data_IF_502779596237
#
_entry.id   IF_502779596237
#
_cell.length_a   1.000
_cell.length_b   1.000
_cell.length_c   1.000
_cell.angle_alpha   90.00
_cell.angle_beta   90.00
_cell.angle_gamma   90.00
#
_symmetry.space_group_name_H-M   'P 1'
#
loop_
_entity.id
_entity.type
_entity.pdbx_description
1 polymer ?
#
# COMPACT_ATOMS: atom_id res chain seq x y z
N UNK A 1 2.29 14.91 16.92
CA UNK A 1 2.82 15.60 16.81
C UNK A 1 3.94 15.41 16.22
N UNK A 2 4.92 15.74 15.54
CA UNK A 2 5.58 15.10 14.45
C UNK A 2 7.33 15.70 14.82
N UNK A 3 7.27 16.67 16.30
CA UNK A 3 8.21 17.01 17.04
C UNK A 3 8.88 16.30 17.69
N UNK A 4 7.38 15.62 18.83
CA UNK A 4 7.63 14.86 19.60
C UNK A 4 8.40 13.55 19.40
N UNK A 5 7.68 12.98 18.57
CA UNK A 5 8.04 11.82 17.83
C UNK A 5 9.43 11.59 17.38
N UNK A 6 10.08 12.95 16.31
CA UNK A 6 11.40 12.95 16.37
C UNK A 6 12.38 13.00 17.10
N UNK A 7 11.97 13.61 18.57
CA UNK A 7 12.51 13.77 19.90
C UNK A 7 12.93 12.30 20.56
N UNK A 8 11.96 11.85 20.76
CA UNK A 8 11.84 10.53 21.23
C UNK A 8 12.44 9.38 20.50
N UNK A 9 12.31 9.43 19.06
CA UNK A 9 13.29 7.99 18.37
C UNK A 9 14.75 8.38 18.24
N UNK A 10 14.69 9.83 18.01
CA UNK A 10 16.22 10.88 17.92
C UNK A 10 17.01 9.96 19.29
N UNK A 11 16.41 10.19 20.83
CA UNK A 11 16.89 9.79 21.72
C UNK A 11 17.49 8.36 21.87
N UNK A 12 16.02 7.21 21.09
CA UNK A 12 16.55 5.84 21.31
C UNK A 12 17.72 5.63 20.08
N UNK A 13 17.75 6.24 18.84
CA UNK A 13 19.18 5.79 18.32
C UNK A 13 20.28 6.65 18.85
N UNK A 14 20.43 7.90 19.55
CA UNK A 14 21.44 8.25 19.89
C UNK A 14 22.02 7.68 21.00
N UNK A 15 21.16 6.72 21.92
CA UNK A 15 21.74 5.91 23.22
C UNK A 15 22.21 4.33 21.85
N UNK A 16 21.82 4.33 20.98
CA UNK A 16 21.91 2.91 19.73
C UNK A 16 20.81 1.66 20.56
N UNK A 17 19.77 2.22 20.53
CA UNK A 17 18.41 1.45 20.64
C UNK A 17 17.63 1.44 19.16
N UNK A 18 17.92 -0.12 18.94
CA UNK A 18 16.75 0.33 17.29
C UNK A 18 15.56 0.15 17.21
N UNK A 19 14.81 -0.24 18.07
CA UNK A 19 13.67 -0.80 18.00
C UNK A 19 12.86 0.65 19.57
N UNK A 20 12.23 1.01 19.13
CA UNK A 20 11.16 2.22 19.92
C UNK A 20 9.96 1.94 19.45
N UNK A 21 9.27 1.96 20.44
CA UNK A 21 7.70 1.80 20.54
C UNK A 21 7.07 2.99 21.45
N UNK A 22 6.65 3.69 20.75
CA UNK A 22 5.84 4.42 21.61
C UNK A 22 4.02 4.59 21.97
N UNK A 23 3.82 4.90 22.96
CA UNK A 23 2.34 4.06 23.34
C UNK A 23 1.44 5.14 24.78
N UNK A 24 0.29 5.20 23.65
CA UNK A 24 -0.48 5.99 25.28
C UNK A 24 -1.37 5.31 25.80
N UNK A 25 -1.32 3.95 25.73
CA UNK A 25 -1.64 2.80 25.84
C UNK A 25 -2.92 2.37 25.51
N UNK A 26 -3.48 2.70 24.30
CA UNK A 26 -4.18 2.43 23.41
C UNK A 26 -2.88 2.19 21.95
N UNK A 27 -2.94 3.01 21.44
CA UNK A 27 -2.15 2.97 20.38
C UNK A 27 -0.62 2.48 20.70
N UNK A 28 0.08 1.53 20.25
CA UNK A 28 1.58 0.92 19.96
C UNK A 28 1.65 1.42 18.73
N UNK A 29 3.18 2.17 18.47
CA UNK A 29 3.72 2.92 17.34
C UNK A 29 5.07 2.25 17.17
N UNK A 30 5.66 1.43 16.27
CA UNK A 30 6.47 0.69 16.46
C UNK A 30 7.68 1.70 15.62
N UNK A 31 8.91 1.61 16.23
CA UNK A 31 9.61 2.78 15.22
C UNK A 31 11.19 2.26 15.07
N UNK A 32 12.07 2.18 13.78
CA UNK A 32 12.88 1.86 13.60
C UNK A 32 14.04 3.41 13.81
N UNK A 33 14.73 3.20 14.76
CA UNK A 33 15.35 4.30 15.11
C UNK A 33 16.19 5.02 14.64
N UNK A 34 17.07 3.61 14.05
CA UNK A 34 18.19 3.59 12.80
C UNK A 34 18.62 3.56 11.42
N UNK A 35 17.10 3.76 11.14
CA UNK A 35 17.12 4.16 9.64
C UNK A 35 16.88 5.44 9.62
N UNK A 36 17.12 5.95 8.40
CA UNK A 36 17.50 6.84 7.55
C UNK A 36 16.33 7.25 7.11
N UNK A 37 15.41 8.30 7.68
CA UNK A 37 14.75 8.42 7.00
C UNK A 37 14.02 9.52 8.37
N UNK A 38 13.09 10.35 8.05
CA UNK A 38 12.40 11.39 8.26
C UNK A 38 11.65 10.72 9.35
N UNK A 39 11.37 11.25 10.68
CA UNK A 39 10.43 10.59 12.11
C UNK A 39 9.27 9.65 11.85
N UNK A 40 8.44 10.18 10.71
CA UNK A 40 7.04 9.86 10.15
C UNK A 40 7.59 8.56 9.27
N UNK A 41 8.34 8.56 8.62
CA UNK A 41 8.52 7.24 7.69
C UNK A 41 9.62 6.43 8.68
N UNK A 42 9.94 5.94 10.03
CA UNK A 42 10.85 5.49 10.38
C UNK A 42 9.63 4.10 11.35
N UNK A 43 8.37 4.69 10.83
CA UNK A 43 7.23 3.51 11.41
C UNK A 43 7.25 2.97 10.56
N UNK A 44 7.63 1.93 11.27
CA UNK A 44 7.17 0.41 10.82
C UNK A 44 6.09 -0.58 10.43
N UNK A 45 5.34 -0.26 11.64
CA UNK A 45 3.68 -0.98 12.04
C UNK A 45 3.09 0.10 13.47
N UNK A 46 1.63 -0.27 13.44
CA UNK A 46 1.05 0.33 14.49
C UNK A 46 0.00 -0.86 14.74
N UNK A 47 -0.52 -1.12 16.35
CA UNK A 47 -0.93 -1.77 16.57
C UNK A 47 -2.00 -0.58 17.64
N UNK A 48 -3.52 -0.65 17.19
CA UNK A 48 -4.36 -0.66 18.08
C UNK A 48 -5.42 -1.38 18.74
N UNK A 49 -5.83 -0.81 20.19
CA UNK A 49 -7.13 -1.97 20.96
C UNK A 49 -8.43 -0.78 21.03
N UNK A 50 -8.01 0.42 20.50
CA UNK A 50 -9.08 0.95 20.14
C UNK A 50 -10.40 0.05 18.89
N UNK A 51 -11.48 0.18 19.88
CA UNK A 51 -12.59 -1.07 19.30
C UNK A 51 -13.18 -0.77 17.47
N UNK A 52 -13.07 0.65 17.23
CA UNK A 52 -12.97 1.25 16.01
C UNK A 52 -12.25 0.64 14.99
N UNK A 53 -10.71 0.54 15.68
CA UNK A 53 -9.70 0.24 14.36
C UNK A 53 -9.27 -1.09 14.32
N UNK A 54 -10.25 -2.00 15.30
CA UNK A 54 -10.33 -3.84 15.90
C UNK A 54 -11.15 -4.15 15.42
N UNK A 55 -12.32 -3.03 14.93
CA UNK A 55 -14.11 -3.81 14.31
C UNK A 55 -13.49 -5.12 13.69
N UNK A 56 -14.56 -6.32 13.53
CA UNK A 56 -14.31 -7.26 13.26
C UNK A 56 -13.15 -8.31 13.27
N UNK A 57 -12.28 -8.18 14.00
CA UNK A 57 -11.11 -8.50 14.84
C UNK A 57 -11.70 -9.44 16.15
N UNK A 58 -10.72 -10.79 16.11
CA UNK A 58 -11.03 -11.55 17.47
C UNK A 58 -9.85 -10.94 18.88
N UNK A 59 -10.51 -11.16 19.94
CA UNK A 59 -9.14 -10.78 20.89
C UNK A 59 -7.86 -11.37 20.45
N UNK A 60 -8.05 -12.87 20.52
CA UNK A 60 -7.07 -13.49 19.44
C UNK A 60 -6.69 -12.96 19.31
N UNK A 61 -6.89 -12.35 17.71
CA UNK A 61 -6.25 -11.68 16.54
C UNK A 61 -5.11 -10.49 17.09
N UNK A 62 -6.15 -9.97 18.01
CA UNK A 62 -5.38 -8.09 18.28
C UNK A 62 -4.22 -8.91 19.18
N UNK A 63 -4.57 -9.58 19.95
CA UNK A 63 -3.49 -10.13 21.06
C UNK A 63 -2.18 -10.53 20.08
N UNK A 64 -2.20 -11.27 19.20
CA UNK A 64 -1.14 -11.85 18.31
C UNK A 64 -0.62 -10.67 17.53
N UNK A 65 -1.01 -9.91 17.08
CA UNK A 65 -0.03 -8.86 17.13
C UNK A 65 0.81 -7.97 18.09
N UNK A 66 0.43 -8.01 18.87
CA UNK A 66 1.63 -8.11 19.80
C UNK A 66 3.12 -8.66 20.11
N UNK A 67 2.29 -10.51 19.63
CA UNK A 67 3.56 -11.38 19.73
C UNK A 67 4.93 -10.99 18.76
N UNK A 68 4.62 -10.42 17.79
CA UNK A 68 5.50 -10.02 17.27
C UNK A 68 6.81 -8.85 17.78
N UNK A 69 6.36 -8.10 19.06
CA UNK A 69 7.85 -7.52 20.14
C UNK A 69 7.32 -8.61 21.61
N UNK A 70 7.05 -9.51 21.51
CA UNK A 70 7.13 -10.43 22.84
C UNK A 70 8.51 -10.48 23.35
N UNK A 71 9.00 -10.54 24.27
CA UNK A 71 10.58 -11.05 24.86
C UNK A 71 11.07 -12.19 23.48
N UNK A 72 10.13 -13.50 23.41
CA UNK A 72 10.91 -14.17 23.13
C UNK A 72 10.82 -14.30 21.01
N UNK A 73 9.89 -13.10 20.61
CA UNK A 73 9.71 -12.58 19.58
C UNK A 73 11.66 -11.70 19.51
N UNK A 74 11.47 -10.75 20.37
CA UNK A 74 12.72 -10.04 20.22
C UNK A 74 13.84 -10.74 19.89
N UNK A 75 14.11 -11.40 21.70
CA UNK A 75 15.38 -12.54 21.07
C UNK A 75 16.13 -13.01 19.49
N UNK A 76 15.02 -13.17 18.98
CA UNK A 76 14.99 -14.05 17.91
C UNK A 76 14.85 -13.00 16.42
N UNK A 77 15.05 -11.57 16.67
CA UNK A 77 15.11 -10.51 15.54
C UNK A 77 14.03 -10.46 14.72
N UNK A 78 12.70 -10.89 15.15
CA UNK A 78 11.71 -10.67 14.53
C UNK A 78 11.36 -9.45 14.29
N UNK A 79 11.72 -8.84 14.84
CA UNK A 79 11.44 -6.75 14.32
C UNK A 79 12.55 -6.60 13.49
N UNK A 80 13.47 -6.84 13.27
CA UNK A 80 14.53 -6.96 12.85
C UNK A 80 14.84 -7.38 11.49
N UNK A 81 14.21 -8.64 10.91
CA UNK A 81 13.67 -9.17 9.57
C UNK A 81 12.52 -8.68 9.03
N UNK A 82 11.31 -8.33 10.18
CA UNK A 82 10.52 -7.20 9.16
C UNK A 82 10.79 -5.88 8.76
N UNK A 83 11.81 -5.11 9.71
CA UNK A 83 12.17 -4.02 9.58
C UNK A 83 12.83 -3.71 8.34
N UNK A 84 14.32 -4.39 7.70
CA UNK A 84 14.68 -5.26 6.96
C UNK A 84 13.97 -5.29 5.87
N UNK A 85 13.03 -6.23 5.88
CA UNK A 85 12.10 -6.78 4.26
C UNK A 85 11.46 -5.58 4.18
N UNK A 86 10.48 -4.58 4.95
CA UNK A 86 10.13 -3.30 5.01
C UNK A 86 10.63 -2.34 4.43
N UNK A 87 11.45 -2.25 5.36
CA UNK A 87 12.28 -0.40 4.58
C UNK A 87 13.17 -1.09 3.42
N UNK A 88 13.44 -2.19 3.33
CA UNK A 88 14.66 -2.24 2.38
C UNK A 88 13.92 -2.25 0.96
N UNK A 89 12.51 -3.27 0.60
CA UNK A 89 11.77 -3.03 -0.13
C UNK A 89 11.41 -1.89 -0.49
N UNK A 90 10.67 -1.06 0.40
CA UNK A 90 10.79 0.46 0.23
C UNK A 90 11.15 1.44 -0.25
N UNK A 91 12.93 1.11 0.28
CA UNK A 91 13.94 2.17 -0.40
C UNK A 91 14.13 1.35 -1.76
N UNK A 92 14.10 0.23 -1.87
CA UNK A 92 14.50 -0.03 -3.14
C UNK A 92 13.24 0.05 -4.21
N UNK A 93 12.24 -0.31 -4.04
CA UNK A 93 11.09 0.39 -4.82
C UNK A 93 11.42 2.05 -5.34
N UNK A 94 11.73 2.90 -4.55
CA UNK A 94 12.05 4.18 -4.68
C UNK A 94 12.94 4.51 -5.28
N UNK A 95 13.60 3.75 -5.23
CA UNK A 95 15.55 3.59 -6.67
C UNK A 95 14.74 3.20 -8.11
N UNK A 96 14.11 2.03 -8.07
CA UNK A 96 13.73 1.69 -9.20
C UNK A 96 12.45 2.68 -9.69
N UNK A 97 11.47 3.11 -9.43
CA UNK A 97 10.67 4.05 -9.26
C UNK A 97 11.40 5.89 -9.95
N UNK A 98 12.11 5.89 -9.35
CA UNK A 98 13.18 6.70 -9.83
C UNK A 98 14.21 6.26 -11.26
N UNK A 99 14.89 5.18 -11.26
CA UNK A 99 15.14 4.86 -12.06
C UNK A 99 14.55 4.83 -13.73
N UNK A 100 13.34 4.69 -13.81
CA UNK A 100 12.55 4.08 -14.59
C UNK A 100 11.70 5.73 -15.07
N UNK A 101 11.52 6.74 -13.71
CA UNK A 101 10.93 7.72 -14.11
C UNK A 101 11.84 8.79 -15.09
N UNK A 102 13.21 8.61 -14.35
CA UNK A 102 14.57 9.21 -14.89
C UNK A 102 15.96 8.36 -15.14
N UNK A 103 15.68 7.39 -16.36
CA UNK A 103 16.90 6.68 -16.69
C UNK A 103 17.79 7.65 -16.93
N UNK A 104 19.07 6.61 -16.18
CA UNK A 104 20.52 7.37 -16.13
C UNK A 104 21.12 6.72 -17.88
N UNK A 105 22.52 7.67 -18.16
CA UNK A 105 22.71 7.44 -19.74
C UNK A 105 23.08 5.60 -19.49
N UNK A 106 23.23 5.11 -18.66
CA UNK A 106 24.52 4.13 -18.79
C UNK A 106 22.95 3.08 -18.58
N UNK A 107 22.20 2.72 -17.97
CA UNK A 107 21.12 2.02 -18.28
C UNK A 107 19.92 2.04 -19.54
N UNK A 108 20.06 3.37 -20.06
CA UNK A 108 19.42 3.58 -21.63
C UNK A 108 20.62 2.70 -22.68
N UNK A 109 22.35 2.96 -22.18
CA UNK A 109 22.98 2.29 -23.36
C UNK A 109 23.41 0.85 -22.84
N UNK A 110 22.88 0.32 -22.08
CA UNK A 110 22.82 -1.02 -21.55
C UNK A 110 21.71 -1.80 -22.42
N UNK A 111 20.63 -1.02 -22.68
CA UNK A 111 19.39 -1.51 -23.21
C UNK A 111 19.05 -1.45 -24.44
N UNK A 112 19.86 -0.17 -25.21
CA UNK A 112 20.20 -0.15 -26.40
C UNK A 112 21.19 -1.11 -26.49
N UNK A 113 22.02 -1.45 -26.02
CA UNK A 113 23.21 -3.02 -26.21
C UNK A 113 22.51 -4.40 -26.38
N UNK A 114 21.24 -4.36 -25.59
CA UNK A 114 20.52 -5.79 -25.42
C UNK A 114 19.64 -5.68 -26.67
N UNK A 115 18.73 -4.36 -27.11
CA UNK A 115 18.07 -4.75 -28.37
C UNK A 115 18.75 -4.74 -29.22
N UNK A 116 19.90 -4.59 -29.75
CA UNK A 116 20.75 -4.76 -31.16
C UNK A 116 20.05 -4.12 -31.80
N UNK A 117 19.34 -3.13 -31.58
CA UNK A 117 18.74 -2.56 -32.58
C UNK A 117 18.78 -0.63 -33.16
N UNK A 118 19.95 -0.18 -33.94
CA UNK A 118 20.72 1.21 -33.98
C UNK A 118 19.76 2.07 -34.04
N UNK A 119 18.72 1.73 -34.89
CA UNK A 119 17.36 2.49 -35.38
C UNK A 119 16.82 3.29 -34.02
N UNK A 120 17.08 2.57 -32.55
CA UNK A 120 16.23 3.40 -31.16
C UNK A 120 17.35 4.07 -31.06
N UNK A 121 16.57 5.70 -30.43
CA UNK A 121 17.18 6.21 -30.19
C UNK A 121 17.13 6.43 -28.50
N UNK A 122 18.07 7.24 -27.99
CA UNK A 122 18.39 7.37 -26.39
C UNK A 122 16.96 7.53 -26.04
N UNK A 123 16.09 8.34 -25.93
CA UNK A 123 14.77 9.91 -25.99
C UNK A 123 13.46 8.25 -25.77
N UNK A 124 13.89 7.78 -27.07
CA UNK A 124 12.45 6.35 -27.08
C UNK A 124 12.65 5.70 -26.30
N UNK A 125 13.95 5.06 -26.04
CA UNK A 125 14.11 4.07 -24.80
C UNK A 125 13.86 4.85 -23.17
N UNK A 126 13.80 6.05 -23.07
CA UNK A 126 13.45 6.59 -22.03
C UNK A 126 11.80 7.13 -21.56
N UNK A 127 11.15 7.64 -22.70
CA UNK A 127 10.10 7.63 -23.13
C UNK A 127 9.45 6.12 -22.96
N UNK A 128 9.71 4.84 -23.38
CA UNK A 128 9.69 3.62 -23.28
C UNK A 128 9.50 3.24 -21.75
N UNK A 129 10.68 3.37 -21.25
CA UNK A 129 10.58 2.84 -19.78
C UNK A 129 9.85 3.58 -18.93
N UNK A 130 9.69 4.76 -19.13
CA UNK A 130 8.43 6.09 -18.70
C UNK A 130 7.00 5.12 -18.69
N UNK A 131 7.03 5.15 -20.05
CA UNK A 131 5.50 4.50 -20.10
C UNK A 131 5.48 2.89 -20.11
N UNK A 132 6.36 2.34 -19.91
CA UNK A 132 6.52 0.68 -19.15
C UNK A 132 6.08 1.43 -17.96
N UNK A 133 6.56 1.92 -17.12
CA UNK A 133 6.60 2.11 -15.37
C UNK A 133 5.52 2.20 -15.11
N UNK A 134 4.47 3.60 -16.10
CA UNK A 134 3.50 4.39 -16.26
C UNK A 134 2.55 3.37 -16.27
N UNK A 135 2.37 2.52 -17.41
CA UNK A 135 1.35 1.63 -17.56
C UNK A 135 1.31 0.33 -16.61
N UNK A 136 2.83 -0.04 -15.90
CA UNK A 136 2.72 -0.59 -14.34
C UNK A 136 2.13 -0.11 -13.19
N UNK A 137 1.99 1.15 -13.98
CA UNK A 137 1.47 2.17 -12.72
C UNK A 137 0.05 3.03 -13.12
N UNK A 138 -0.43 2.85 -14.47
CA UNK A 138 -1.16 3.70 -15.34
C UNK A 138 -2.18 2.45 -16.11
N UNK A 139 -2.21 1.36 -16.38
CA UNK A 139 -3.09 0.54 -15.73
C UNK A 139 -4.30 1.00 -15.46
N UNK A 140 -4.42 2.23 -14.54
CA UNK A 140 -4.52 2.77 -14.03
C UNK A 140 -5.78 4.35 -14.37
N UNK A 141 -4.96 4.60 -15.98
CA UNK A 141 -5.84 5.33 -16.38
C UNK A 141 -6.12 5.09 -18.06
N UNK A 142 -7.64 4.54 -18.22
CA UNK A 142 -7.94 4.41 -20.03
C UNK A 142 -9.28 3.97 -19.88
N UNK A 143 -10.21 4.61 -20.42
CA UNK A 143 -9.58 5.87 -22.03
C UNK A 143 -11.70 6.24 -22.46
N UNK A 144 -11.70 7.62 -22.35
CA UNK A 144 -12.42 8.15 -23.66
C UNK A 144 -13.36 8.95 -22.77
N UNK A 145 -12.62 10.54 -22.83
CA UNK A 145 -13.85 11.76 -23.10
C UNK A 145 -13.24 12.09 -24.40
N UNK A 146 -13.97 12.14 -25.89
CA UNK A 146 -14.27 13.02 -26.64
C UNK A 146 -14.98 14.26 -25.98
N UNK A 147 -14.66 15.12 -27.18
CA UNK A 147 -15.93 16.48 -26.64
C UNK A 147 -16.82 16.26 -27.06
N UNK A 148 -17.82 17.10 -26.48
CA UNK A 148 -19.27 17.49 -27.10
C UNK A 148 -20.44 16.57 -27.08
N UNK A 149 -21.68 16.87 -26.98
CA UNK A 149 -22.16 18.07 -26.18
C UNK A 149 -23.73 17.82 -24.96
N UNK A 150 -23.80 18.89 -24.74
CA UNK A 150 -24.87 19.32 -23.29
C UNK A 150 -26.44 18.45 -23.48
N UNK A 151 -27.18 17.86 -22.21
CA UNK A 151 -28.30 18.53 -22.01
C UNK A 151 -28.40 18.91 -20.40
N UNK A 152 -29.04 19.67 -19.99
CA UNK A 152 -28.97 19.83 -18.73
C UNK A 152 -30.32 19.08 -17.50
N UNK A 153 -29.54 18.78 -15.95
CA UNK A 153 -30.23 19.18 -15.02
C UNK A 153 -30.37 17.93 -14.20
N UNK A 154 -29.71 18.72 -12.97
CA UNK A 154 -29.62 17.90 -11.60
C UNK A 154 -28.14 17.73 -10.87
N UNK A 155 -27.92 19.45 -10.74
CA UNK A 155 -27.12 19.12 -9.03
C UNK A 155 -25.79 17.99 -9.14
N UNK A 156 -24.80 18.27 -9.94
CA UNK A 156 -23.41 17.72 -9.51
C UNK A 156 -22.61 18.65 -7.93
N UNK A 157 -22.62 17.54 -7.20
CA UNK A 157 -21.66 17.55 -5.97
C UNK A 157 -20.18 17.15 -7.23
N UNK A 158 -19.13 17.97 -7.06
CA UNK A 158 -18.05 17.63 -7.58
C UNK A 158 -17.71 16.20 -6.82
N UNK A 159 -17.32 15.14 -7.67
CA UNK A 159 -16.54 14.09 -7.12
C UNK A 159 -15.38 14.62 -6.60
N UNK A 160 -15.01 14.71 -5.31
CA UNK A 160 -13.87 14.92 -5.01
C UNK A 160 -12.94 13.65 -5.45
N UNK A 161 -12.12 14.03 -6.23
CA UNK A 161 -11.08 13.14 -6.90
C UNK A 161 -10.25 12.83 -5.61
N UNK A 162 -10.13 11.20 -5.57
CA UNK A 162 -9.12 10.20 -4.73
C UNK A 162 -7.99 9.85 -5.21
N UNK A 163 -6.31 9.93 -4.76
CA UNK A 163 -5.62 9.36 -5.72
C UNK A 163 -4.67 8.13 -4.50
N UNK A 164 -3.74 7.88 -5.05
CA UNK A 164 -3.00 6.96 -4.07
C UNK A 164 -2.50 7.71 -2.88
N UNK A 165 -2.32 8.98 -3.19
CA UNK A 165 -1.59 9.40 -2.21
C UNK A 165 -2.41 9.81 -0.67
N UNK A 166 -3.21 10.22 -1.41
CA UNK A 166 -4.29 10.63 -0.15
C UNK A 166 -4.81 8.96 0.59
N UNK A 167 -4.85 7.72 0.13
CA UNK A 167 -4.85 6.75 1.13
C UNK A 167 -3.81 5.81 1.69
N UNK A 168 -2.60 6.58 1.08
CA UNK A 168 -1.22 5.95 1.72
C UNK A 168 -0.46 7.35 2.83
N UNK A 169 -0.85 8.24 2.74
CA UNK A 169 -0.53 9.25 3.76
C UNK A 169 -0.51 8.92 5.05
N UNK A 170 0.64 8.92 5.87
CA UNK A 170 0.34 8.45 7.26
C UNK A 170 0.64 7.63 7.54
N UNK A 171 0.56 6.34 6.86
CA UNK A 171 0.31 5.13 6.87
C UNK A 171 1.84 4.24 7.60
N UNK A 172 1.59 3.56 8.23
CA UNK A 172 3.00 2.57 8.14
C UNK A 172 3.47 1.71 7.31
N UNK A 173 4.70 1.78 7.01
CA UNK A 173 5.20 1.46 5.69
C UNK A 173 5.18 0.23 5.44
N UNK A 174 4.83 -1.15 6.40
CA UNK A 174 4.06 -2.12 6.47
C UNK A 174 2.75 -2.22 6.00
N UNK A 175 2.56 -1.26 6.11
CA UNK A 175 0.12 -0.72 5.28
C UNK A 175 0.77 -0.47 3.97
N UNK A 176 1.79 0.06 3.32
CA UNK A 176 1.76 0.57 2.27
C UNK A 176 2.36 -0.52 1.65
N UNK A 177 3.68 -0.99 1.84
CA UNK A 177 4.03 -2.26 1.38
C UNK A 177 2.90 -3.39 0.66
N UNK A 178 1.81 -3.70 1.91
CA UNK A 178 1.27 -4.72 1.68
C UNK A 178 -0.49 -4.27 0.87
N UNK A 179 -0.57 -3.20 0.75
CA UNK A 179 -1.36 -2.71 -0.10
C UNK A 179 -0.80 -2.38 -1.57
N UNK A 180 0.44 -1.98 -1.76
CA UNK A 180 0.64 -2.35 -2.90
C UNK A 180 1.09 -4.15 -3.95
N UNK A 181 1.36 -4.71 -2.87
CA UNK A 181 1.71 -5.87 -2.97
C UNK A 181 0.13 -6.54 -3.53
N UNK A 182 -1.20 -6.35 -2.67
CA UNK A 182 -2.50 -6.55 -3.08
C UNK A 182 -3.02 -5.91 -4.57
N UNK A 183 -2.68 -4.71 -4.34
CA UNK A 183 -2.54 -4.15 -5.24
C UNK A 183 -2.07 -4.27 -7.09
N UNK A 184 -0.97 -4.58 -7.23
CA UNK A 184 -0.06 -5.26 -7.88
C UNK A 184 -0.80 -6.97 -8.24
N UNK A 185 -1.14 -7.43 -7.39
CA UNK A 185 -1.92 -8.53 -7.46
C UNK A 185 -3.53 -8.79 -8.28
N UNK A 186 -4.21 -7.85 -7.59
CA UNK A 186 -5.50 -7.55 -8.58
C UNK A 186 -5.66 -6.85 -9.82
N UNK A 187 -4.47 -6.53 -10.21
CA UNK A 187 -3.95 -5.56 -11.54
C UNK A 187 -3.34 -6.75 -12.26
N UNK A 188 -2.81 -7.78 -12.14
CA UNK A 188 -2.26 -8.90 -12.61
C UNK A 188 -3.21 -9.81 -12.89
N UNK A 189 -4.41 -9.57 -12.40
CA UNK A 189 -5.20 -10.66 -12.51
C UNK A 189 -6.07 -11.05 -13.88
N UNK A 190 -6.56 -10.06 -14.53
CA UNK A 190 -6.55 -9.13 -16.03
C UNK A 190 -5.62 -7.96 -15.80
N UNK A 191 -4.99 -7.67 -16.61
CA UNK A 191 -4.35 -6.40 -17.24
C UNK A 191 -4.91 -6.05 -17.83
N UNK A 192 -6.20 -6.08 -18.72
CA UNK A 192 -6.31 -5.42 -19.60
C UNK A 192 -8.06 -5.08 -19.53
N UNK A 193 -8.73 -6.10 -18.86
CA UNK A 193 -9.81 -5.49 -17.62
C UNK A 193 -10.08 -5.00 -16.29
N UNK A 194 -9.15 -5.19 -15.60
CA UNK A 194 -8.90 -5.04 -14.55
C UNK A 194 -9.54 -3.39 -14.25
N UNK A 195 -9.88 -2.38 -13.65
CA UNK A 195 -9.95 -1.12 -13.47
C UNK A 195 -9.99 -1.54 -12.16
N UNK A 196 -9.08 -0.12 -11.37
CA UNK A 196 -9.04 0.41 -10.10
C UNK A 196 -9.67 1.78 -9.90
N UNK A 197 -10.18 1.88 -8.69
CA UNK A 197 -10.92 3.17 -8.70
C UNK A 197 -10.68 3.66 -7.38
N UNK A 198 -9.83 5.09 -6.61
CA UNK A 198 -9.78 5.60 -5.13
C UNK A 198 -11.07 6.14 -5.11
N UNK A 199 -11.55 5.59 -3.92
CA UNK A 199 -13.36 6.27 -3.83
C UNK A 199 -12.49 6.52 -1.99
N UNK A 200 -13.50 7.39 -1.23
CA UNK A 200 -13.37 8.45 -0.23
C UNK A 200 -12.29 7.84 0.91
N UNK A 201 -12.87 6.20 1.39
CA UNK A 201 -13.05 5.52 2.39
C UNK A 201 -11.72 4.11 1.99
N UNK A 202 -11.90 3.90 0.40
CA UNK A 202 -11.43 2.26 -0.30
C UNK A 202 -11.08 2.42 -1.61
N UNK A 203 -10.17 1.41 -1.71
CA UNK A 203 -9.79 1.65 -3.23
C UNK A 203 -10.56 0.13 -3.93
N UNK A 204 -11.42 0.41 -4.79
CA UNK A 204 -12.02 -0.47 -5.84
C UNK A 204 -11.61 -1.36 -6.84
N UNK A 205 -11.49 -2.22 -7.00
CA UNK A 205 -11.34 -3.34 -7.98
C UNK A 205 -12.56 -3.83 -8.50
N UNK A 206 -12.22 -3.46 -10.14
CA UNK A 206 -13.56 -4.30 -11.16
C UNK A 206 -12.89 -4.73 -12.02
N UNK A 207 -13.65 -5.57 -12.60
CA UNK A 207 -13.09 -6.06 -13.84
C UNK A 207 -14.20 -6.20 -15.28
N UNK A 208 -14.66 -5.55 -15.83
CA UNK A 208 -15.33 -4.82 -16.86
C UNK A 208 -16.36 -3.84 -15.94
N UNK A 209 -18.01 -4.58 -15.12
CA UNK A 209 -18.75 -3.74 -14.49
C UNK A 209 -18.78 -4.37 -13.28
N UNK A 210 -18.06 -5.74 -12.73
CA UNK A 210 -17.94 -6.24 -11.59
C UNK A 210 -17.19 -5.95 -11.03
N UNK A 211 -17.16 -5.74 -9.54
CA UNK A 211 -16.59 -5.40 -8.50
C UNK A 211 -16.18 -7.05 -7.89
N UNK A 212 -15.14 -7.39 -7.45
CA UNK A 212 -14.31 -8.29 -7.28
C UNK A 212 -13.65 -8.13 -6.02
N UNK A 213 -12.87 -7.13 -5.69
CA UNK A 213 -12.12 -6.75 -4.17
C UNK A 213 -12.28 -5.40 -3.88
N UNK A 214 -12.60 -4.82 -2.73
CA UNK A 214 -12.39 -3.74 -1.94
C UNK A 214 -11.24 -3.68 -1.05
N UNK A 215 -10.46 -2.43 -0.96
CA UNK A 215 -9.48 -2.68 -0.03
C UNK A 215 -9.50 -1.22 0.68
N UNK A 216 -10.31 -1.46 2.49
CA UNK A 216 -9.41 0.07 2.82
C UNK A 216 -8.31 0.12 4.08
N UNK A 217 -7.74 0.98 3.37
CA UNK A 217 -5.73 0.94 4.15
C UNK A 217 -6.49 1.43 5.82
N UNK A 218 -6.38 0.56 6.64
CA UNK A 218 -6.89 0.91 7.90
C UNK A 218 -5.32 1.94 8.59
N UNK A 219 -5.24 2.16 10.05
CA UNK A 219 -3.66 2.40 10.44
C UNK A 219 -2.55 0.81 10.98
N UNK A 220 -3.45 0.05 11.26
CA UNK A 220 -2.82 -1.17 11.49
C UNK A 220 -2.75 -2.34 10.53
N UNK A 221 -3.23 -2.21 9.22
CA UNK A 221 -3.28 -3.00 8.10
C UNK A 221 -3.95 -2.45 7.29
N UNK A 222 -4.88 -3.65 6.65
CA UNK A 222 -5.97 -3.61 5.37
C UNK A 222 -6.78 -4.34 5.62
N UNK A 223 -7.96 -3.79 5.25
CA UNK A 223 -9.48 -4.35 5.17
C UNK A 223 -9.53 -5.11 3.82
N UNK A 224 -9.90 -6.22 3.52
CA UNK A 224 -10.47 -6.86 2.46
C UNK A 224 -11.69 -7.22 2.23
N UNK A 225 -12.53 -6.91 1.30
CA UNK A 225 -13.71 -7.37 0.83
C UNK A 225 -13.41 -7.94 -0.44
N UNK A 226 -14.00 -9.32 -0.48
CA UNK A 226 -14.02 -10.33 -1.82
C UNK A 226 -15.20 -10.18 -2.25
N UNK A 227 -15.71 -10.24 -3.58
CA UNK A 227 -17.03 -10.72 -4.29
C UNK A 227 -16.77 -12.50 -4.11
N UNK A 228 -17.06 -13.24 -2.92
CA UNK A 228 -17.23 -14.56 -3.34
C UNK A 228 -18.22 -15.02 -2.64
N UNK A 229 -18.82 -16.48 -2.71
CA UNK A 229 -19.51 -16.93 -1.91
C UNK A 229 -19.01 -17.72 -0.79
N UNK A 230 -19.37 -17.25 0.45
CA UNK A 230 -18.21 -18.07 1.02
C UNK A 230 -18.67 -19.47 2.03
N UNK A 231 -19.53 -19.89 1.42
CA UNK A 231 -20.00 -21.31 1.57
C UNK A 231 -19.16 -22.20 0.55
N UNK A 232 -18.73 -21.67 -0.24
CA UNK A 232 -17.30 -22.26 -1.35
C UNK A 232 -16.03 -22.22 -0.95
N UNK A 233 -15.68 -21.62 0.31
CA UNK A 233 -14.40 -21.65 0.54
C UNK A 233 -14.14 -22.74 1.62
N UNK A 234 -13.40 -23.40 1.44
CA UNK A 234 -12.81 -24.75 1.55
C UNK A 234 -11.95 -24.38 2.87
N UNK A 235 -12.29 -24.40 3.98
CA UNK A 235 -11.29 -24.08 5.55
C UNK A 235 -10.54 -22.86 5.38
N UNK A 236 -11.70 -21.74 5.41
CA UNK A 236 -11.31 -20.39 5.48
C UNK A 236 -10.16 -20.21 6.33
N UNK A 237 -9.37 -19.23 6.08
CA UNK A 237 -8.78 -18.52 6.97
C UNK A 237 -9.03 -18.52 8.57
N UNK A 238 -8.74 -18.40 9.62
CA UNK A 238 -9.02 -17.73 10.84
C UNK A 238 -9.41 -16.23 10.72
N UNK A 239 -8.86 -15.79 9.40
CA UNK A 239 -8.64 -13.66 9.54
C UNK A 239 -9.93 -13.87 8.59
N UNK A 240 -10.47 -14.75 8.06
CA UNK A 240 -11.64 -15.10 7.02
C UNK A 240 -12.84 -15.04 7.71
N UNK A 241 -14.08 -13.57 7.03
CA UNK A 241 -15.26 -13.83 8.11
C UNK A 241 -16.22 -13.33 6.77
N UNK A 242 -17.45 -14.37 7.19
CA UNK A 242 -18.76 -14.60 6.25
C UNK A 242 -19.21 -12.72 6.59
N UNK A 243 -19.40 -12.08 5.46
CA UNK A 243 -19.66 -10.68 5.92
C UNK A 243 -20.72 -10.28 5.42
N UNK A 244 -21.64 -11.25 4.09
CA UNK A 244 -23.00 -11.09 3.83
C UNK A 244 -24.14 -10.84 4.02
N UNK A 245 -24.06 -10.75 5.31
CA UNK A 245 -25.08 -10.02 6.77
C UNK A 245 -25.18 -9.14 7.25
N UNK A 246 -23.67 -8.31 6.73
CA UNK A 246 -23.15 -7.54 7.66
C UNK A 246 -22.89 -6.14 6.57
N UNK A 247 -22.92 -4.83 7.20
CA UNK A 247 -22.16 -4.28 6.24
C UNK A 247 -21.01 -3.89 5.47
N UNK A 248 -20.77 -4.05 4.55
CA UNK A 248 -19.28 -3.86 3.87
C UNK A 248 -19.25 -2.96 2.35
N UNK A 249 -18.21 -2.86 1.84
CA UNK A 249 -17.90 -2.00 0.83
C UNK A 249 -18.10 -2.99 -0.02
N UNK A 250 -18.32 -2.49 -1.08
CA UNK A 250 -18.04 -3.22 -2.63
C UNK A 250 -19.27 -4.63 -3.12
N UNK A 251 -20.44 -4.41 -2.23
CA UNK A 251 -21.21 -4.93 -2.75
C UNK A 251 -22.54 -4.37 -2.74
N UNK A 252 -23.89 -3.53 -3.44
CA UNK A 252 -25.21 -4.59 -3.15
C UNK A 252 -25.55 -4.98 -4.63
#
# INVERSE_FOLDING_TARGET
>A
DVKSITQVVGYAANAGVEWCILTNGITYKIYCSTEKAEAPDKLLFEISLDPKETEGMSIQQVANQFARFSREAMAKGVLDQIGEQVFTTGKIRKAIDKLFMDPPNSLIKLIRSIVKDDSIKPIQVKESLKRLWLQTSENEISSDYKFKYETPDKTTKKEKEYDEEYHIEGKPQEVVELFKTIDNFCRNFDPVNVERKYLAKYVKYSCSKSIFCCVHLQKSGLRVWLKLNYSEIDNPPEYARDVSRVGHWGSW
#
